data_IF_930961663594
#
_entry.id   IF_930961663594
#
_cell.length_a   1.000
_cell.length_b   1.000
_cell.length_c   1.000
_cell.angle_alpha   90.00
_cell.angle_beta   90.00
_cell.angle_gamma   90.00
#
_symmetry.space_group_name_H-M   'P 1'
#
loop_
_entity.id
_entity.type
_entity.pdbx_description
1 polymer ?
#
# COMPACT_ATOMS: atom_id res chain seq x y z
N UNK A 1 19.09 -30.34 0.71
CA UNK A 1 18.41 -29.47 0.44
C UNK A 1 17.82 -28.25 0.89
N UNK A 2 18.50 -27.17 0.21
CA UNK A 2 18.67 -26.11 0.84
C UNK A 2 17.17 -25.48 1.28
N UNK A 3 16.59 -25.58 2.12
CA UNK A 3 15.60 -24.72 2.64
C UNK A 3 15.73 -23.10 2.48
N UNK A 4 15.67 -22.41 1.65
CA UNK A 4 15.97 -21.08 1.44
C UNK A 4 14.54 -20.41 2.68
N UNK A 5 14.93 -20.11 3.84
CA UNK A 5 14.11 -19.61 4.75
C UNK A 5 14.27 -18.01 4.35
N UNK A 6 13.90 -17.50 3.50
CA UNK A 6 14.30 -16.27 2.86
C UNK A 6 12.78 -15.86 3.34
N UNK A 7 12.99 -15.11 4.57
CA UNK A 7 11.64 -14.04 5.82
C UNK A 7 12.60 -12.39 4.55
N UNK A 8 11.91 -12.53 3.95
CA UNK A 8 11.54 -10.78 3.56
C UNK A 8 10.71 -10.34 4.11
N UNK A 9 12.10 -9.64 5.33
CA UNK A 9 10.86 -8.94 6.53
C UNK A 9 9.80 -7.81 5.72
N UNK A 10 9.05 -8.02 5.56
CA UNK A 10 7.98 -7.11 5.16
C UNK A 10 8.69 -5.13 5.60
N UNK A 11 8.62 -4.56 4.75
CA UNK A 11 9.59 -3.77 4.92
C UNK A 11 8.08 -2.85 5.56
N UNK A 12 8.97 -1.68 6.62
CA UNK A 12 8.23 -1.15 7.35
C UNK A 12 7.77 0.08 6.83
N UNK A 13 8.44 0.56 5.46
CA UNK A 13 7.41 1.89 4.65
C UNK A 13 8.02 1.46 3.43
N UNK A 14 7.61 2.16 2.44
CA UNK A 14 7.51 1.88 0.75
C UNK A 14 7.47 3.76 0.23
N UNK A 15 8.29 3.78 -0.30
CA UNK A 15 8.79 4.74 -1.51
C UNK A 15 7.58 4.87 -2.16
N UNK A 16 6.62 5.89 -2.81
CA UNK A 16 5.75 6.31 -3.48
C UNK A 16 6.06 5.30 -4.91
N UNK A 17 7.37 5.89 -5.30
CA UNK A 17 7.68 5.47 -6.61
C UNK A 17 7.94 4.03 -6.50
N UNK A 18 7.66 3.12 -5.52
CA UNK A 18 8.26 1.67 -5.33
C UNK A 18 6.88 0.83 -5.08
N UNK A 19 5.50 2.09 -4.74
CA UNK A 19 4.14 1.57 -3.96
C UNK A 19 4.20 0.30 -4.90
N UNK A 20 3.57 0.63 -6.30
CA UNK A 20 3.30 -0.40 -7.56
C UNK A 20 4.13 -1.85 -7.12
N UNK A 21 5.68 -1.64 -6.67
CA UNK A 21 5.78 -3.07 -6.67
C UNK A 21 5.63 -3.82 -5.59
N UNK A 22 5.18 -3.53 -4.80
CA UNK A 22 3.91 -3.85 -3.35
C UNK A 22 2.85 -4.43 -3.45
N UNK A 23 2.09 -3.52 -3.74
CA UNK A 23 0.63 -3.50 -3.93
C UNK A 23 0.49 -3.23 -5.64
N UNK A 24 0.28 -3.85 -5.42
CA UNK A 24 -0.46 -3.85 -7.29
C UNK A 24 -1.96 -3.75 -7.32
N UNK A 25 -2.25 -2.87 -8.13
CA UNK A 25 -3.37 -2.21 -8.35
C UNK A 25 -3.31 -0.84 -7.52
N UNK A 26 -2.13 -0.54 -6.60
CA UNK A 26 -2.09 0.92 -6.00
C UNK A 26 -0.83 1.90 -7.02
N UNK A 27 -1.38 3.08 -7.52
CA UNK A 27 -0.68 3.84 -8.38
C UNK A 27 0.07 4.95 -7.81
N UNK A 28 1.20 5.20 -7.78
CA UNK A 28 1.79 6.01 -7.14
C UNK A 28 1.66 7.85 -7.97
N UNK A 29 0.94 7.41 -8.89
CA UNK A 29 0.16 9.07 -9.60
C UNK A 29 -0.96 9.65 -8.70
N UNK A 30 -2.14 8.30 -8.75
CA UNK A 30 -3.28 8.27 -8.04
C UNK A 30 -2.72 8.43 -6.33
N UNK A 31 -1.96 8.08 -5.87
CA UNK A 31 -1.59 8.63 -4.47
C UNK A 31 -1.13 9.90 -3.98
N UNK A 32 -0.35 10.77 -5.25
CA UNK A 32 0.04 11.76 -5.71
C UNK A 32 -1.35 12.58 -5.50
N UNK A 33 -1.68 12.82 -6.12
CA UNK A 33 -2.95 13.35 -6.80
C UNK A 33 -4.17 13.18 -5.47
N UNK A 34 -4.33 12.03 -5.04
CA UNK A 34 -5.24 12.01 -3.60
C UNK A 34 -4.59 13.23 -2.37
N UNK A 35 -2.91 12.55 -2.49
CA UNK A 35 -2.81 13.32 -1.53
C UNK A 35 -2.39 14.93 -1.72
N UNK A 36 -2.49 15.27 -3.05
CA UNK A 36 -2.76 16.53 -3.16
C UNK A 36 -3.66 17.14 -2.69
N UNK A 37 -5.33 16.82 -2.46
CA UNK A 37 -6.37 16.83 -2.29
C UNK A 37 -6.65 16.70 -0.73
N UNK A 38 -5.74 16.08 0.33
CA UNK A 38 -5.77 15.96 1.44
C UNK A 38 -6.84 14.69 1.98
N UNK A 39 -6.66 13.80 0.59
CA UNK A 39 -6.81 12.25 0.31
C UNK A 39 -6.24 11.34 0.58
N UNK A 40 -6.53 9.79 1.27
CA UNK A 40 -5.63 8.62 0.71
C UNK A 40 -5.18 8.86 2.13
N UNK A 41 -4.22 7.05 1.93
CA UNK A 41 -3.05 6.79 2.87
C UNK A 41 -2.00 8.08 3.61
N UNK A 42 -2.09 8.08 5.15
CA UNK A 42 -1.00 8.37 5.38
C UNK A 42 0.20 8.38 4.97
N UNK A 43 0.63 9.62 4.92
CA UNK A 43 1.89 10.46 4.01
C UNK A 43 3.12 10.75 4.59
N UNK A 44 4.58 10.12 4.26
CA UNK A 44 5.36 11.02 5.40
C UNK A 44 6.29 11.58 4.41
N UNK A 45 7.05 12.67 4.29
CA UNK A 45 7.60 13.55 3.81
C UNK A 45 9.41 13.44 4.48
N UNK A 46 9.96 12.84 3.27
CA UNK A 46 11.86 12.47 4.01
C UNK A 46 12.19 12.92 2.55
N UNK A 47 12.66 14.48 2.71
CA UNK A 47 13.57 15.38 1.83
C UNK A 47 12.34 15.66 0.92
N UNK A 48 13.08 15.09 -0.61
CA UNK A 48 12.23 15.24 -2.33
C UNK A 48 10.87 13.66 -2.40
N UNK A 49 11.15 13.19 -1.17
CA UNK A 49 10.21 11.67 -1.79
C UNK A 49 9.55 11.83 -0.61
N UNK A 50 7.76 10.98 -1.00
CA UNK A 50 7.26 10.76 0.06
C UNK A 50 6.89 8.93 0.30
N UNK A 51 7.06 8.77 1.15
CA UNK A 51 6.69 7.25 1.79
C UNK A 51 5.55 6.95 2.66
N UNK A 52 5.36 5.96 2.69
CA UNK A 52 3.81 5.43 2.96
C UNK A 52 4.25 4.33 3.73
N UNK A 53 3.70 3.83 5.20
CA UNK A 53 3.79 2.99 6.03
C UNK A 53 2.89 1.73 5.47
N UNK A 54 3.81 0.83 5.23
CA UNK A 54 2.94 -0.41 4.79
C UNK A 54 1.49 -0.50 5.37
N UNK A 55 1.29 -0.61 6.88
CA UNK A 55 0.34 -0.81 7.65
C UNK A 55 -0.95 0.58 6.73
N UNK A 56 -0.79 1.44 6.42
CA UNK A 56 -1.25 2.53 6.69
C UNK A 56 -2.21 2.49 4.77
N UNK A 57 -1.30 1.72 3.81
CA UNK A 57 -1.65 1.09 2.50
C UNK A 57 -2.78 -0.01 2.92
N UNK A 58 -2.40 -0.87 3.46
CA UNK A 58 -3.17 -2.16 3.51
C UNK A 58 -4.48 -1.71 4.58
N UNK A 59 -4.48 -0.96 5.23
CA UNK A 59 -5.80 -0.01 6.19
C UNK A 59 -6.71 0.94 4.81
N UNK A 60 -5.61 1.15 3.42
CA UNK A 60 -6.34 2.11 2.78
C UNK A 60 -7.34 0.90 1.92
N UNK A 61 -6.59 -0.35 1.28
CA UNK A 61 -7.37 -1.21 0.48
C UNK A 61 -8.22 -1.76 1.22
N UNK A 62 -8.29 -2.36 2.40
CA UNK A 62 -9.44 -2.73 2.70
C UNK A 62 -10.02 -2.10 3.66
N UNK A 63 -10.36 -0.64 3.46
CA UNK A 63 -11.33 0.13 3.67
C UNK A 63 -12.64 0.46 3.59
N UNK A 64 -13.07 -0.73 1.97
CA UNK A 64 -14.42 -0.83 2.06
C UNK A 64 -14.57 -1.95 1.05
N UNK A 65 -14.43 -2.79 1.89
CA UNK A 65 -15.26 -4.28 1.90
C UNK A 65 -16.56 -4.29 0.58
N UNK A 66 -16.62 -5.23 -0.65
CA UNK A 66 -18.02 -5.18 -1.36
C UNK A 66 -18.38 -6.27 -0.62
N UNK A 67 -19.18 -6.12 0.22
CA UNK A 67 -20.23 -7.14 0.28
C UNK A 67 -20.98 -7.96 -1.09
N UNK A 68 -20.13 -9.12 -1.13
CA UNK A 68 -21.13 -9.68 -2.84
C UNK A 68 -21.70 -10.54 -1.96
N UNK A 69 -23.25 -10.72 -2.67
CA UNK A 69 -24.14 -11.60 -2.07
C UNK A 69 -23.82 -12.95 -2.89
N UNK A 70 -23.20 -13.48 -2.99
CA UNK A 70 -22.93 -14.81 -3.37
C UNK A 70 -22.44 -15.82 -2.66
N UNK A 71 -23.01 -16.42 -1.20
CA UNK A 71 -22.52 -18.23 -0.76
C UNK A 71 -23.88 -18.02 0.31
N UNK A 72 -24.82 -18.08 -0.32
CA UNK A 72 -26.08 -19.68 0.24
C UNK A 72 -26.17 -20.75 -0.47
N UNK A 73 -25.20 -22.03 -0.55
CA UNK A 73 -25.71 -22.87 -1.05
C UNK A 73 -26.52 -23.73 -0.32
#
# INVERSE_FOLDING_TARGET
>A
MEIQNSSRAKPLMVARSKVEDLFPGLNGKTLANKLSQGLGPKAYRVGRKIYYRVEDLEAYLTQSPILTSESEA
#
